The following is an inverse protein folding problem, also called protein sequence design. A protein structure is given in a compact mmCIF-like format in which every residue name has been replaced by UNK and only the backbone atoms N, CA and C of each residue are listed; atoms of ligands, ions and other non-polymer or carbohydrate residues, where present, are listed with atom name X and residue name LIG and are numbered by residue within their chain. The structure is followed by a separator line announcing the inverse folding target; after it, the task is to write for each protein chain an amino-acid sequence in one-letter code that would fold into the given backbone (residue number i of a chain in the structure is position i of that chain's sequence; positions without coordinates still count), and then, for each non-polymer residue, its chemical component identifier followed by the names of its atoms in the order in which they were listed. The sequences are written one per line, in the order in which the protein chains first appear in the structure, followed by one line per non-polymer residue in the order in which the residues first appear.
data_IF_976611881972
#
_entry.id   IF_976611881972
#
_cell.length_a   1.000
_cell.length_b   1.000
_cell.length_c   1.000
_cell.angle_alpha   90.00
_cell.angle_beta   90.00
_cell.angle_gamma   90.00
#
_symmetry.space_group_name_H-M   'P 1'
#
loop_
_entity.id
_entity.type
_entity.pdbx_description
1 polymer ?
#
# COMPACT_ATOMS: atom_id res chain seq x y z
N UNK A 1 10.65 -19.12 4.21
CA UNK A 1 10.53 -17.75 4.56
C UNK A 1 9.82 -17.16 3.00
N UNK A 2 8.72 -16.35 3.59
CA UNK A 2 8.11 -15.71 2.20
C UNK A 2 7.55 -14.60 2.64
N UNK A 3 7.77 -13.73 1.42
CA UNK A 3 6.94 -12.91 1.74
C UNK A 3 5.79 -12.45 0.49
N UNK A 4 4.82 -12.28 0.71
CA UNK A 4 3.17 -12.12 0.14
C UNK A 4 3.31 -10.84 -0.08
N UNK A 5 2.14 -10.13 -0.97
CA UNK A 5 1.81 -8.54 -1.45
C UNK A 5 0.14 -8.98 -1.78
N UNK A 6 -0.71 -8.32 -0.83
CA UNK A 6 -1.85 -8.52 -1.47
C UNK A 6 -2.15 -7.15 -0.78
N UNK A 7 -2.80 -6.03 -2.39
CA UNK A 7 -3.89 -5.03 -2.15
C UNK A 7 -2.95 -4.00 -1.27
N UNK A 8 -1.88 -3.81 -1.10
CA UNK A 8 -0.59 -3.03 -0.24
C UNK A 8 -0.14 -3.80 0.91
N UNK A 9 -0.80 -5.20 1.50
CA UNK A 9 -0.50 -5.73 2.71
C UNK A 9 1.10 -6.64 2.01
N UNK A 10 1.57 -6.51 3.55
CA UNK A 10 2.72 -7.05 3.21
C UNK A 10 2.85 -8.39 4.35
N UNK A 11 2.75 -9.43 4.25
CA UNK A 11 3.05 -10.36 4.81
C UNK A 11 4.65 -11.73 4.66
N UNK A 12 5.04 -11.63 5.90
CA UNK A 12 6.19 -12.40 6.24
C UNK A 12 5.93 -13.80 6.69
N UNK A 13 6.23 -14.57 5.83
CA UNK A 13 6.13 -16.12 6.30
C UNK A 13 7.56 -16.62 6.75
N UNK A 14 7.25 -17.52 8.19
CA UNK A 14 8.82 -18.24 8.07
C UNK A 14 8.20 -19.44 8.16
N UNK A 15 8.99 -20.09 7.45
CA UNK A 15 8.95 -21.77 7.85
C UNK A 15 9.96 -22.73 8.34
N UNK A 16 11.12 -21.90 8.56
CA UNK A 16 12.32 -22.59 9.47
C UNK A 16 12.10 -22.83 10.79
N UNK A 17 12.19 -23.85 11.49
CA UNK A 17 12.23 -24.04 13.12
C UNK A 17 13.72 -23.40 13.49
N UNK A 18 14.57 -23.35 13.17
CA UNK A 18 16.11 -22.64 13.88
C UNK A 18 16.34 -21.41 14.43
N UNK A 19 15.43 -21.43 15.79
CA UNK A 19 15.21 -20.31 16.90
C UNK A 19 16.01 -18.98 16.82
N UNK A 20 16.97 -19.50 16.84
CA UNK A 20 18.12 -18.24 17.37
C UNK A 20 18.33 -17.18 16.37
N UNK A 21 18.76 -18.22 14.81
CA UNK A 21 18.93 -17.50 13.63
C UNK A 21 18.21 -16.44 13.49
N UNK A 22 16.85 -17.70 13.37
CA UNK A 22 15.52 -16.90 13.02
C UNK A 22 15.03 -15.34 13.45
N UNK A 23 15.17 -15.98 14.71
CA UNK A 23 14.92 -14.36 15.25
C UNK A 23 15.89 -12.82 14.83
N UNK A 24 16.66 -13.29 15.11
CA UNK A 24 18.16 -12.13 14.92
C UNK A 24 17.04 -11.40 12.94
N UNK A 25 16.94 -12.86 12.05
CA UNK A 25 16.48 -12.30 10.68
C UNK A 25 15.46 -12.03 10.86
N UNK A 26 14.31 -12.34 11.87
CA UNK A 26 13.00 -11.44 11.88
C UNK A 26 13.03 -10.34 12.42
N UNK A 27 13.96 -9.98 13.07
CA UNK A 27 13.80 -8.36 13.93
C UNK A 27 14.12 -7.53 12.39
N UNK A 28 15.47 -7.92 11.66
CA UNK A 28 15.95 -7.43 10.51
C UNK A 28 14.64 -7.23 9.39
N UNK A 29 13.84 -8.65 9.03
CA UNK A 29 13.19 -8.34 7.97
C UNK A 29 11.67 -7.84 8.74
N UNK A 30 11.78 -7.77 9.50
CA UNK A 30 10.36 -6.66 10.16
C UNK A 30 10.46 -5.24 10.33
N UNK A 31 12.21 -4.62 10.00
CA UNK A 31 12.83 -3.34 9.74
C UNK A 31 12.48 -3.03 8.59
N UNK A 32 13.13 -3.59 7.92
CA UNK A 32 13.01 -3.56 6.52
C UNK A 32 11.31 -3.65 5.65
N UNK A 33 10.63 -4.56 6.16
CA UNK A 33 9.31 -4.46 5.76
C UNK A 33 8.38 -2.95 6.33
N UNK A 34 8.73 -2.50 7.53
CA UNK A 34 8.34 -1.60 8.04
C UNK A 34 8.64 -0.39 7.27
N UNK A 35 9.90 -0.03 7.18
CA UNK A 35 10.11 0.57 5.94
C UNK A 35 10.00 0.69 4.55
N UNK A 36 9.14 -0.15 4.25
CA UNK A 36 8.90 -0.40 3.01
C UNK A 36 7.44 0.51 2.91
N UNK A 37 6.69 -0.33 3.73
CA UNK A 37 5.48 -0.24 4.28
C UNK A 37 5.17 1.47 4.48
N UNK A 38 5.98 2.24 5.03
CA UNK A 38 5.97 3.75 5.42
C UNK A 38 6.30 4.46 4.07
N UNK A 39 7.20 4.03 3.15
CA UNK A 39 7.64 4.39 1.91
C UNK A 39 6.47 4.54 1.11
N UNK A 40 5.74 3.09 0.80
CA UNK A 40 4.83 2.75 0.23
C UNK A 40 3.35 3.67 0.81
N UNK A 41 3.31 3.71 1.54
CA UNK A 41 2.14 5.16 2.21
C UNK A 41 2.06 6.29 1.21
N UNK A 42 3.86 6.96 2.18
CA UNK A 42 4.14 7.94 1.22
C UNK A 42 3.84 8.15 -0.56
N UNK A 43 4.26 6.99 -1.16
CA UNK A 43 3.95 6.65 -2.65
C UNK A 43 2.72 6.58 -2.85
N UNK A 44 1.89 6.10 -2.50
CA UNK A 44 0.07 6.13 -2.45
C UNK A 44 -0.04 7.36 -2.69
N UNK A 45 0.09 8.12 -1.28
CA UNK A 45 -0.17 9.62 -1.03
C UNK A 45 0.23 10.94 -2.25
N UNK A 46 1.46 10.56 -2.88
CA UNK A 46 2.18 11.22 -4.32
C UNK A 46 1.33 10.64 -5.76
N UNK A 47 0.65 9.47 -5.67
CA UNK A 47 0.08 9.17 -6.66
C UNK A 47 -1.41 9.72 -6.78
N UNK A 48 -2.07 10.19 -5.42
CA UNK A 48 -3.23 10.65 -5.50
C UNK A 48 -2.82 12.19 -5.79
N UNK A 49 -2.27 12.70 -5.74
CA UNK A 49 -0.98 14.02 -5.95
C UNK A 49 -0.69 14.12 -7.40
N UNK A 50 0.04 13.46 -8.23
CA UNK A 50 0.07 13.21 -9.82
C UNK A 50 -1.11 12.30 -10.37
N UNK A 51 -2.62 12.04 -9.98
CA UNK A 51 -3.30 11.52 -10.58
C UNK A 51 -4.65 12.58 -11.84
N UNK A 52 -4.17 12.31 -12.72
CA UNK A 52 -5.31 13.59 -12.83
C UNK A 52 -6.46 13.53 -13.17
N UNK A 53 -7.11 14.47 -12.44
CA UNK A 53 -8.97 14.65 -12.19
C UNK A 53 -10.16 13.64 -13.34
N UNK A 54 -10.64 13.20 -12.77
CA UNK A 54 -11.46 12.13 -13.77
C UNK A 54 -12.79 13.50 -13.81
N UNK A 55 -12.72 13.96 -12.93
CA UNK A 55 -13.98 15.38 -13.35
C UNK A 55 -13.58 16.51 -13.31
N UNK A 56 -12.10 17.17 -13.15
CA UNK A 56 -12.16 18.06 -13.75
C UNK A 56 -10.95 18.59 -14.56
N UNK A 57 -11.31 18.85 -15.56
CA UNK A 57 -10.89 19.09 -16.83
C UNK A 57 -9.24 19.92 -16.79
N UNK A 58 -8.52 19.55 -16.71
CA UNK A 58 -6.91 20.27 -16.43
C UNK A 58 -6.44 19.98 -14.81
N UNK A 59 -6.72 19.57 -14.22
CA UNK A 59 -6.72 19.04 -12.81
C UNK A 59 -5.50 18.56 -12.56
N UNK A 60 -4.74 18.51 -12.17
CA UNK A 60 -3.44 16.73 -12.63
C UNK A 60 -3.58 16.39 -11.02
N UNK A 61 -4.13 16.36 -10.30
CA UNK A 61 -4.34 15.62 -9.37
C UNK A 61 -6.01 15.22 -8.81
N UNK A 62 -6.03 14.10 -8.03
CA UNK A 62 -7.13 13.58 -7.53
C UNK A 62 -7.36 14.20 -5.65
N UNK A 63 -6.88 15.71 -5.76
CA UNK A 63 -7.47 15.73 -4.25
C UNK A 63 -8.58 17.01 -4.42
N UNK A 64 -9.79 16.53 -3.56
CA UNK A 64 -10.71 17.81 -3.55
C UNK A 64 -10.54 17.78 -1.80
N UNK A 65 -11.09 17.66 -1.30
CA UNK A 65 -10.84 17.40 0.61
C UNK A 65 -9.29 17.47 1.03
N UNK A 66 -8.47 16.96 0.33
CA UNK A 66 -7.63 15.94 1.14
C UNK A 66 -7.81 14.88 1.72
N UNK A 67 -8.88 14.50 1.90
CA UNK A 67 -9.38 12.70 3.17
C UNK A 67 -9.17 11.81 2.41
N UNK A 68 -9.18 11.94 1.25
CA UNK A 68 -8.65 10.21 0.59
C UNK A 68 -6.92 10.34 0.79
N UNK A 69 -6.15 11.46 0.11
CA UNK A 69 -5.23 11.71 0.37
C UNK A 69 -4.41 11.20 2.08
N UNK A 70 -5.13 11.64 2.80
CA UNK A 70 -4.71 11.92 4.14
C UNK A 70 -5.34 10.45 4.91
N UNK A 71 -6.15 9.74 4.31
CA UNK A 71 -6.14 8.41 4.36
C UNK A 71 -5.37 7.14 4.21
N UNK A 72 -4.33 7.35 3.29
CA UNK A 72 -3.44 6.57 3.10
C UNK A 72 -2.40 6.52 4.10
N UNK A 73 -2.41 5.40 4.98
CA UNK A 73 -1.39 5.05 5.72
C UNK A 73 -0.98 3.41 5.84
N UNK A 74 -0.04 3.51 6.76
CA UNK A 74 0.55 1.97 6.98
C UNK A 74 0.45 1.82 8.36
N UNK A 75 0.10 0.21 8.70
CA UNK A 75 0.01 -0.16 9.87
C UNK A 75 1.76 -1.01 9.44
N UNK A 76 2.26 -0.63 10.51
CA UNK A 76 3.58 -2.26 11.17
C UNK A 76 3.27 -3.19 11.37
N UNK A 77 4.27 -3.64 11.05
CA UNK A 77 3.97 -5.50 10.87
C UNK A 77 4.20 -6.08 12.38
N UNK A 78 2.84 -7.10 12.54
CA UNK A 78 2.91 -7.14 13.59
C UNK A 78 2.93 -8.94 13.40
N UNK A 79 2.59 -9.62 14.52
CA UNK A 79 3.09 -11.19 14.62
C UNK A 79 1.61 -11.33 14.37
N UNK A 80 1.24 -12.56 13.63
CA UNK A 80 0.01 -12.90 13.74
C UNK A 80 -0.48 -14.41 14.82
N UNK A 81 1.26 -15.10 14.30
CA UNK A 81 1.30 -15.97 14.82
C UNK A 81 2.71 -16.58 14.65
N UNK A 82 3.31 -17.73 15.56
CA UNK A 82 4.93 -17.92 15.20
C UNK A 82 5.38 -17.66 14.02
N UNK A 83 4.77 -18.13 12.95
CA UNK A 83 5.51 -17.85 11.63
C UNK A 83 4.78 -17.06 11.24
N UNK A 84 4.47 -16.38 11.05
CA UNK A 84 3.71 -15.38 10.14
C UNK A 84 3.54 -13.68 11.04
N UNK A 85 4.17 -12.70 10.46
CA UNK A 85 3.97 -11.22 10.56
C UNK A 85 3.31 -10.55 9.34
N UNK A 86 2.12 -10.12 10.27
CA UNK A 86 1.56 -9.03 8.51
C UNK A 86 1.49 -7.74 8.98
N UNK A 87 1.77 -6.65 7.63
CA UNK A 87 1.47 -5.25 7.76
C UNK A 87 0.66 -5.26 6.62
N UNK A 88 0.12 -3.87 6.72
CA UNK A 88 -0.41 -3.19 5.85
C UNK A 88 -0.30 -2.02 5.34
N UNK A 89 -0.01 -1.17 4.26
CA UNK A 89 -0.02 0.11 3.16
C UNK A 89 -1.37 0.31 2.68
N UNK A 90 -1.93 1.49 2.51
CA UNK A 90 -3.02 1.59 1.98
C UNK A 90 -4.29 2.80 2.60
N UNK A 91 -5.16 2.14 2.50
CA UNK A 91 -6.00 3.00 3.52
C UNK A 91 -6.93 1.68 4.38
N UNK A 92 -5.56 1.87 5.42
CA UNK A 92 -6.23 1.01 6.58
C UNK A 92 -7.17 1.01 7.42
N UNK A 93 -7.32 2.19 7.48
CA UNK A 93 -8.32 2.61 8.86
C UNK A 93 -10.14 3.08 7.91
N UNK A 94 -10.69 3.23 7.68
CA UNK A 94 -11.88 3.94 7.01
C UNK A 94 -11.74 3.97 5.99
N UNK A 95 -12.51 3.27 4.94
CA UNK A 95 -12.79 3.58 3.54
C UNK A 95 -14.26 3.88 2.95
N UNK A 96 -14.22 5.64 2.79
CA UNK A 96 -15.38 5.89 2.08
C UNK A 96 -15.39 5.51 0.96
N UNK A 97 -16.58 4.95 0.46
CA UNK A 97 -17.13 4.67 -0.85
C UNK A 97 -16.64 5.50 -2.15
N UNK A 98 -15.95 6.27 -2.05
CA UNK A 98 -15.67 7.37 -3.11
C UNK A 98 -14.49 6.68 -3.66
N UNK A 99 -13.50 6.05 -2.60
CA UNK A 99 -11.95 5.58 -2.47
C UNK A 99 -12.11 4.26 -3.81
N UNK A 100 -13.16 3.56 -3.23
CA UNK A 100 -12.83 2.06 -3.94
C UNK A 100 -13.93 2.96 -5.72
N UNK A 101 -14.56 3.72 -5.89
CA UNK A 101 -14.74 4.31 -7.07
C UNK A 101 -13.72 5.24 -7.59
N UNK A 102 -12.66 5.77 -7.44
CA UNK A 102 -11.48 6.55 -7.40
C UNK A 102 -10.10 5.31 -7.81
N UNK A 103 -10.69 4.44 -7.05
CA UNK A 103 -9.55 3.16 -7.09
C UNK A 103 -9.41 2.38 -8.19
N UNK A 104 -10.72 2.15 -8.61
CA UNK A 104 -11.49 0.97 -9.63
C UNK A 104 -11.89 1.32 -10.60
N UNK A 105 -12.04 2.78 -10.87
CA UNK A 105 -13.37 3.07 -11.72
C UNK A 105 -14.55 2.74 -11.47
N UNK A 106 -15.15 3.46 -12.37
CA UNK A 106 -16.90 3.15 -12.41
C UNK A 106 -17.42 4.54 -12.66
N UNK A 107 -19.04 4.38 -12.86
CA UNK A 107 -19.74 5.28 -12.77
C UNK A 107 -20.10 6.03 -11.01
N UNK A 108 -19.88 7.22 -11.42
CA UNK A 108 -20.53 7.89 -10.11
C UNK A 108 -21.63 8.11 -9.99
N UNK A 109 -22.76 8.12 -9.52
CA UNK A 109 -23.96 8.74 -9.20
C UNK A 109 -24.21 9.39 -8.01
N UNK A 110 -25.32 10.32 -7.98
CA UNK A 110 -25.75 11.21 -7.04
C UNK A 110 -24.79 12.00 -6.59
N UNK A 111 -23.97 12.24 -7.69
CA UNK A 111 -22.96 13.68 -7.26
C UNK A 111 -23.54 15.02 -7.81
N UNK A 112 -23.24 15.77 -7.27
CA UNK A 112 -24.34 17.01 -8.12
C UNK A 112 -23.86 17.50 -9.01
N UNK A 113 -22.94 16.97 -10.05
CA UNK A 113 -22.28 17.10 -11.62
C UNK A 113 -23.31 16.19 -12.39
N UNK A 114 -24.18 14.68 -11.71
CA UNK A 114 -24.55 13.96 -12.41
C UNK A 114 -23.70 12.50 -12.35
N UNK A 115 -24.33 11.73 -12.59
CA UNK A 115 -23.59 10.35 -13.33
C UNK A 115 -22.02 10.64 -14.39
N UNK A 116 -21.29 10.50 -13.59
CA UNK A 116 -19.85 10.17 -15.02
C UNK A 116 -19.13 9.24 -14.39
N UNK A 117 -18.59 9.06 -15.33
CA UNK A 117 -17.61 7.46 -15.49
C UNK A 117 -16.30 8.21 -15.31
N UNK A 118 -15.45 7.97 -14.00
CA UNK A 118 -14.31 7.68 -13.03
C UNK A 118 -13.89 6.75 -13.56
N UNK A 119 -12.33 7.59 -14.34
CA UNK A 119 -11.47 6.27 -14.54
C UNK A 119 -10.28 5.83 -13.17
N UNK A 120 -10.12 4.83 -13.51
CA UNK A 120 -9.45 3.93 -12.54
C UNK A 120 -7.90 4.70 -12.34
N UNK A 121 -7.72 4.87 -10.93
CA UNK A 121 -6.16 5.52 -10.30
C UNK A 121 -5.34 4.61 -10.24
N UNK A 122 -5.65 2.93 -9.73
CA UNK A 122 -4.42 1.71 -9.22
C UNK A 122 -3.42 2.36 -8.76
N UNK A 123 -3.94 3.14 -7.39
CA UNK A 123 -3.08 3.42 -6.77
C UNK A 123 -2.56 1.84 -5.82
N UNK A 124 -3.36 1.45 -5.66
CA UNK A 124 -2.77 0.39 -4.39
C UNK A 124 -2.02 -0.71 -5.31
N UNK A 125 -2.62 -1.07 -6.42
CA UNK A 125 -1.50 -1.56 -7.32
C UNK A 125 -0.74 -1.21 -7.75
N UNK A 126 -0.40 0.12 -8.32
CA UNK A 126 1.34 0.89 -8.23
C UNK A 126 1.73 0.65 -6.68
N UNK A 127 1.25 1.31 -6.14
CA UNK A 127 2.07 0.80 -4.86
C UNK A 127 2.51 -0.61 -4.49
N UNK A 128 1.81 -1.54 -4.60
CA UNK A 128 2.09 -2.75 -4.67
C UNK A 128 3.36 -3.28 -5.45
N UNK A 129 3.35 -2.90 -6.65
CA UNK A 129 4.26 -3.21 -7.86
C UNK A 129 5.95 -2.11 -7.06
N UNK A 130 5.70 -1.36 -6.39
CA UNK A 130 6.69 -0.25 -6.07
C UNK A 130 7.50 -1.28 -5.13
N UNK A 131 6.57 -0.84 -4.01
CA UNK A 131 6.79 -1.85 -2.79
C UNK A 131 7.38 -3.28 -2.97
N UNK A 132 6.69 -3.99 -3.83
CA UNK A 132 7.05 -5.28 -3.89
C UNK A 132 8.87 -5.01 -4.44
N UNK A 133 9.40 -4.43 -5.50
CA UNK A 133 10.47 -3.75 -6.08
C UNK A 133 11.42 -3.65 -5.03
N UNK A 134 10.91 -2.26 -3.90
CA UNK A 134 11.48 -1.90 -3.52
C UNK A 134 12.23 -2.82 -2.25
N UNK A 135 11.22 -3.81 -1.78
CA UNK A 135 11.20 -4.93 -0.38
C UNK A 135 12.01 -5.65 -1.38
N UNK A 136 12.26 -6.27 -2.21
CA UNK A 136 13.30 -7.47 -2.97
C UNK A 136 14.66 -6.41 -3.28
N UNK A 137 14.84 -5.41 -3.36
CA UNK A 137 15.92 -4.55 -3.66
C UNK A 137 16.24 -4.70 -1.89
N UNK A 138 15.58 -4.29 -1.04
CA UNK A 138 16.28 -3.84 0.39
C UNK A 138 16.23 -5.28 0.84
N UNK A 139 15.94 -6.42 0.79
CA UNK A 139 15.92 -7.68 1.27
C UNK A 139 17.30 -8.33 0.54
N UNK A 140 18.04 -8.28 -0.45
CA UNK A 140 19.09 -7.93 -1.16
C UNK A 140 20.06 -7.68 -0.62
N UNK A 141 20.30 -6.57 -0.31
CA UNK A 141 20.89 -5.28 0.44
C UNK A 141 21.37 -5.76 1.81
N UNK A 142 20.58 -6.22 2.58
CA UNK A 142 20.97 -6.33 3.81
C UNK A 142 21.44 -8.44 3.85
N UNK A 143 20.91 -8.88 2.82
CA UNK A 143 21.15 -11.09 3.02
C UNK A 143 22.17 -11.48 2.18
N UNK A 144 22.64 -10.25 1.39
CA UNK A 144 23.40 -10.60 -0.19
C UNK A 144 22.58 -11.24 -1.02
N UNK A 145 22.48 -10.95 -2.33
CA UNK A 145 21.86 -11.83 -2.72
C UNK A 145 20.02 -12.68 -2.47
#
# INVERSE_FOLDING_TARGET
MGVRWSNGTITAVINDASRGTIYSSMQTIRSVCNDVLEDGAETGRDIIGNTPSALVPGKTDRIDTGHMQASVRHDRMKRENPSKMVGAAGWTGTVEDYFKVQEEGGMSSGLRMGDRYITPMHMLVQMRLIMESDLHQRLRDEFGN
#
